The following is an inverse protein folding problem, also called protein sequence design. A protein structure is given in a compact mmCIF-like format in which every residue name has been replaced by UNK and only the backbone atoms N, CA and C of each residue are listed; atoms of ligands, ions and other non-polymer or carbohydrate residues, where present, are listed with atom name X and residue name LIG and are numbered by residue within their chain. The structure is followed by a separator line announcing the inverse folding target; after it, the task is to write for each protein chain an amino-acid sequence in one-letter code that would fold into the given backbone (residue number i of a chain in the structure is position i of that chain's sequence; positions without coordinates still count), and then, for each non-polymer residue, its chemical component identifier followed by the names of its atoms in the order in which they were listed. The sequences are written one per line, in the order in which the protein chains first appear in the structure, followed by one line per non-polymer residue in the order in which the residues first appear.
data_IF_693352664248
#
_entry.id   IF_693352664248
#
_cell.length_a   1.000
_cell.length_b   1.000
_cell.length_c   1.000
_cell.angle_alpha   90.00
_cell.angle_beta   90.00
_cell.angle_gamma   90.00
#
_symmetry.space_group_name_H-M   'P 1'
#
loop_
_entity.id
_entity.type
_entity.pdbx_description
1 polymer ?
#
# COMPACT_ATOMS: atom_id res chain seq x y z
N UNK A 1 5.01 14.91 16.57
CA UNK A 1 4.57 13.32 15.99
C UNK A 1 4.46 13.91 14.33
N UNK A 2 5.14 12.52 13.33
CA UNK A 2 5.02 13.31 12.38
C UNK A 2 3.60 12.94 11.60
N UNK A 3 3.68 13.52 10.27
CA UNK A 3 2.15 13.26 9.64
C UNK A 3 2.52 12.09 8.40
N UNK A 4 1.72 11.05 8.24
CA UNK A 4 1.58 10.20 7.46
C UNK A 4 1.92 10.79 5.69
N UNK A 5 3.08 10.38 5.15
CA UNK A 5 3.03 10.88 3.80
C UNK A 5 3.28 9.58 2.44
N UNK A 6 2.70 9.72 1.65
CA UNK A 6 3.12 8.79 0.26
C UNK A 6 3.82 9.53 -0.77
N UNK A 7 3.71 8.91 -1.54
CA UNK A 7 4.71 9.38 -2.79
C UNK A 7 4.65 8.29 -4.12
N UNK A 8 4.92 8.96 -4.87
CA UNK A 8 5.54 8.07 -6.22
C UNK A 8 7.01 7.87 -6.15
N UNK A 9 7.51 6.29 -6.16
CA UNK A 9 9.05 6.17 -5.71
C UNK A 9 9.64 5.89 -7.05
N UNK A 10 8.92 5.69 -8.24
CA UNK A 10 9.67 5.37 -9.11
C UNK A 10 10.20 6.63 -10.15
N UNK A 11 10.30 6.76 -11.41
CA UNK A 11 10.52 7.70 -12.59
C UNK A 11 8.78 7.78 -12.97
N UNK A 12 8.91 9.15 -13.67
CA UNK A 12 7.76 9.31 -14.25
C UNK A 12 7.63 8.55 -15.85
N UNK A 13 7.13 7.96 -16.45
CA UNK A 13 7.06 7.39 -17.78
C UNK A 13 6.18 5.96 -17.67
N UNK A 14 6.59 5.24 -18.90
CA UNK A 14 6.25 3.85 -19.06
C UNK A 14 6.82 2.48 -19.01
N UNK A 15 6.53 1.91 -17.75
CA UNK A 15 7.25 0.94 -17.02
C UNK A 15 6.52 0.07 -16.69
N UNK A 16 7.05 -1.32 -16.50
CA UNK A 16 6.54 -2.72 -16.57
C UNK A 16 5.97 -2.63 -15.00
N UNK A 17 6.24 -1.73 -13.68
CA UNK A 17 6.20 -1.49 -12.36
C UNK A 17 6.21 -0.07 -12.39
N UNK A 18 4.89 0.39 -11.59
CA UNK A 18 5.25 1.79 -10.78
C UNK A 18 4.99 1.48 -9.11
N UNK A 19 5.83 2.40 -8.38
CA UNK A 19 6.25 1.99 -7.30
C UNK A 19 5.36 3.46 -6.15
N UNK A 20 4.23 3.51 -5.24
CA UNK A 20 4.01 4.22 -4.38
C UNK A 20 4.26 3.89 -3.28
N UNK A 21 4.85 4.99 -2.10
CA UNK A 21 5.52 4.38 -0.97
C UNK A 21 4.82 5.42 -0.43
N UNK A 22 4.30 4.92 1.02
CA UNK A 22 3.97 5.56 2.43
C UNK A 22 4.09 4.93 3.22
N UNK A 23 4.49 6.20 4.21
CA UNK A 23 5.64 6.48 5.40
C UNK A 23 4.86 7.21 6.69
N UNK A 24 4.80 6.99 7.86
CA UNK A 24 4.18 7.52 9.01
C UNK A 24 3.50 6.31 9.79
N UNK A 25 2.97 6.91 11.22
CA UNK A 25 2.21 6.01 12.44
C UNK A 25 0.86 5.63 11.90
N UNK A 26 0.35 5.93 10.61
CA UNK A 26 -1.19 5.88 10.03
C UNK A 26 -0.94 5.20 9.09
N UNK A 27 0.33 4.66 8.34
CA UNK A 27 0.93 4.42 6.68
C UNK A 27 -0.38 2.77 6.68
N UNK A 28 -0.14 1.84 7.75
CA UNK A 28 -0.76 0.86 7.09
C UNK A 28 -2.39 0.70 7.35
N UNK A 29 -2.69 1.47 7.81
CA UNK A 29 -4.12 1.55 8.19
C UNK A 29 -4.51 2.46 7.49
N UNK A 30 -4.31 3.67 7.18
CA UNK A 30 -4.76 4.03 5.45
C UNK A 30 -4.84 3.06 4.60
N UNK A 31 -3.50 2.46 4.26
CA UNK A 31 -3.91 2.17 3.17
C UNK A 31 -4.55 0.51 2.94
N UNK A 32 -4.80 -0.01 4.22
CA UNK A 32 -6.33 -0.76 4.66
C UNK A 32 -7.27 -0.22 4.75
N UNK A 33 -7.95 0.85 4.26
CA UNK A 33 -9.14 1.46 3.71
C UNK A 33 -9.28 1.22 1.87
N UNK A 34 -8.07 1.15 1.66
CA UNK A 34 -8.54 0.89 -0.16
C UNK A 34 -7.63 -0.32 -0.64
N UNK A 35 -7.12 -1.15 0.21
CA UNK A 35 -6.44 -2.45 -0.02
C UNK A 35 -7.54 -3.54 0.05
N UNK A 36 -7.49 -4.18 -0.49
CA UNK A 36 -8.47 -5.56 -0.77
C UNK A 36 -7.76 -6.82 -1.18
N UNK A 37 -7.55 -7.18 -0.23
CA UNK A 37 -6.68 -8.95 -0.39
C UNK A 37 -7.13 -9.87 1.18
N UNK A 38 -6.39 -10.89 0.80
CA UNK A 38 -6.78 -12.58 1.63
C UNK A 38 -7.25 -11.73 3.40
N UNK A 39 -5.78 -11.22 3.75
CA UNK A 39 -5.90 -10.44 4.70
C UNK A 39 -5.80 -8.90 5.22
N UNK A 40 -6.00 -8.21 6.40
CA UNK A 40 -5.63 -7.16 6.44
C UNK A 40 -4.23 -6.30 6.46
N UNK A 41 -3.77 -5.69 5.49
CA UNK A 41 -2.26 -5.33 6.18
C UNK A 41 -1.61 -5.18 7.61
N UNK A 42 -2.69 -4.57 8.34
CA UNK A 42 -2.75 -4.02 9.74
C UNK A 42 -2.65 -5.39 10.27
N UNK A 43 -2.57 -6.89 10.15
CA UNK A 43 -3.06 -7.95 10.42
C UNK A 43 -1.45 -8.86 9.96
N UNK A 44 -1.26 -8.53 9.01
CA UNK A 44 0.63 -9.46 8.47
C UNK A 44 1.43 -8.75 9.42
N UNK A 45 2.62 -9.66 9.55
CA UNK A 45 3.60 -9.73 9.70
C UNK A 45 4.85 -8.47 8.46
N UNK A 46 5.69 -7.74 9.56
CA UNK A 46 6.26 -6.91 9.08
C UNK A 46 7.23 -7.90 7.68
N UNK A 47 7.92 -7.23 7.05
CA UNK A 47 8.68 -7.61 6.00
C UNK A 47 8.15 -9.03 5.34
N UNK A 48 6.54 -8.64 4.76
CA UNK A 48 5.72 -9.31 4.02
C UNK A 48 5.45 -9.12 2.45
N UNK A 49 5.30 -9.56 1.35
CA UNK A 49 4.82 -9.09 0.22
C UNK A 49 3.31 -9.95 0.81
N UNK A 50 2.11 -9.09 0.20
CA UNK A 50 0.56 -9.20 0.23
C UNK A 50 0.21 -8.85 -1.13
N UNK A 51 -0.37 -9.95 -1.33
CA UNK A 51 -1.42 -9.93 -3.15
C UNK A 51 -2.79 -9.22 -3.27
N UNK A 52 -2.87 -8.54 -3.70
CA UNK A 52 -4.70 -8.29 -3.19
C UNK A 52 -4.95 -6.85 -4.62
N UNK A 53 -5.77 -6.00 -4.37
CA UNK A 53 -6.07 -4.86 -5.49
C UNK A 53 -6.32 -3.84 -4.19
N UNK A 54 -5.93 -2.39 -5.24
CA UNK A 54 -6.98 -0.95 -4.75
C UNK A 54 -7.65 -0.89 -5.14
N UNK A 55 -8.93 -0.69 -4.43
CA UNK A 55 -9.90 0.06 -5.31
C UNK A 55 -10.61 1.50 -4.94
N UNK A 56 -11.25 1.90 -5.40
CA UNK A 56 -11.97 3.21 -5.10
C UNK A 56 -13.02 3.06 -3.90
N UNK A 57 -13.74 4.26 -3.94
CA UNK A 57 -14.43 4.35 -2.69
C UNK A 57 -15.74 3.90 -3.21
N UNK A 58 -16.44 3.48 -4.63
CA UNK A 58 -17.91 2.56 -5.02
C UNK A 58 -17.32 0.94 -4.99
N UNK A 59 -15.97 0.63 -4.75
CA UNK A 59 -15.68 -0.91 -4.51
C UNK A 59 -14.75 -1.36 -5.66
N UNK A 60 -15.17 -0.32 -6.48
CA UNK A 60 -14.04 -0.57 -8.00
C UNK A 60 -12.86 -1.07 -8.17
N UNK A 61 -12.22 -1.87 -8.57
CA UNK A 61 -10.98 -2.08 -8.72
C UNK A 61 -10.40 -1.15 -9.68
N UNK A 62 -8.98 -0.71 -9.35
CA UNK A 62 -8.34 0.42 -9.45
C UNK A 62 -7.34 -0.12 -9.90
N UNK A 63 -6.54 -1.18 -9.59
CA UNK A 63 -5.05 -2.09 -9.85
C UNK A 63 -5.24 -3.15 -8.84
N UNK A 64 -4.55 -3.96 -9.84
CA UNK A 64 -4.06 -5.39 -9.07
C UNK A 64 -2.38 -5.30 -8.35
N UNK A 65 -2.40 -5.41 -7.10
CA UNK A 65 -0.91 -4.73 -6.57
C UNK A 65 -0.57 -6.12 -5.84
N UNK A 66 1.01 -5.23 -5.66
CA UNK A 66 1.45 -6.29 -4.75
C UNK A 66 2.34 -5.63 -3.12
N UNK A 67 1.62 -5.67 -2.09
CA UNK A 67 2.18 -4.69 -0.64
C UNK A 67 3.08 -5.64 -0.28
N UNK A 68 4.31 -4.13 -0.30
CA UNK A 68 5.02 -5.30 1.42
C UNK A 68 5.05 -4.01 2.42
N UNK A 69 5.04 -4.67 3.36
CA UNK A 69 4.58 -3.94 5.25
C UNK A 69 6.19 -4.32 5.43
N UNK A 70 6.17 -2.95 5.90
CA UNK A 70 7.22 -2.77 6.54
C UNK A 70 7.06 -1.78 8.03
N UNK A 71 7.43 -1.98 9.20
CA UNK A 71 7.25 -1.62 10.62
C UNK A 71 8.55 -1.15 11.35
N UNK A 72 8.75 -0.38 12.11
CA UNK A 72 9.62 0.36 13.02
C UNK A 72 10.28 -0.59 13.50
N UNK A 73 11.62 -0.46 13.77
CA UNK A 73 12.65 -1.70 14.16
C UNK A 73 12.19 -2.02 15.43
#
# INVERSE_FOLDING_TARGET
MSKTIAAISTPNGVGGIAIIRMSGKDAIEICDKVYKGRNKLSDVKSHTINYGFIVDETGKKVDEVLVSVMRAP
#
